data_IF_922287241467
#
_entry.id   IF_922287241467
#
_cell.length_a   1.000
_cell.length_b   1.000
_cell.length_c   1.000
_cell.angle_alpha   90.00
_cell.angle_beta   90.00
_cell.angle_gamma   90.00
#
_symmetry.space_group_name_H-M   'P 1'
#
loop_
_entity.id
_entity.type
_entity.pdbx_description
1 polymer ?
#
# COMPACT_ATOMS: atom_id res chain seq x y z
N UNK A 1 -46.42 14.41 4.14
CA UNK A 1 -45.46 13.86 2.57
C UNK A 1 -44.61 13.14 3.06
N UNK A 2 -45.05 11.80 2.44
CA UNK A 2 -44.68 10.87 2.78
C UNK A 2 -43.17 10.36 2.34
N UNK A 3 -41.92 9.95 3.12
CA UNK A 3 -40.76 9.73 2.46
C UNK A 3 -40.47 9.19 0.69
N UNK A 4 -41.52 8.40 0.42
CA UNK A 4 -41.56 7.91 -1.12
C UNK A 4 -41.83 9.03 -2.19
N UNK A 5 -42.86 9.93 -1.69
CA UNK A 5 -42.61 11.33 -2.47
C UNK A 5 -41.28 12.11 -2.76
N UNK A 6 -40.91 12.19 -1.68
CA UNK A 6 -38.96 12.64 -1.51
C UNK A 6 -37.84 11.99 -2.46
N UNK A 7 -37.77 10.82 -2.31
CA UNK A 7 -37.19 9.53 -3.37
C UNK A 7 -37.32 10.16 -4.96
N UNK A 8 -39.00 10.09 -5.35
CA UNK A 8 -39.03 10.38 -6.99
C UNK A 8 -39.13 12.07 -7.28
N UNK A 9 -38.56 12.53 -6.40
CA UNK A 9 -38.43 14.60 -6.64
C UNK A 9 -37.14 14.66 -6.68
N UNK A 10 -36.18 13.85 -6.17
CA UNK A 10 -34.60 13.40 -6.16
C UNK A 10 -34.13 12.58 -8.02
N UNK A 11 -34.89 11.62 -7.88
CA UNK A 11 -34.67 10.73 -9.22
C UNK A 11 -35.13 11.35 -10.15
N UNK A 12 -36.15 12.65 -10.50
CA UNK A 12 -36.78 13.18 -11.62
C UNK A 12 -35.63 14.86 -11.81
N UNK A 13 -35.26 14.82 -11.17
CA UNK A 13 -33.98 16.13 -11.29
C UNK A 13 -32.66 16.17 -11.73
N UNK A 14 -32.48 14.29 -12.03
CA UNK A 14 -31.28 14.33 -12.46
C UNK A 14 -31.14 13.43 -13.94
N UNK A 15 -32.78 13.70 -14.24
CA UNK A 15 -32.90 12.70 -16.39
C UNK A 15 -32.61 14.06 -16.93
N UNK A 16 -32.13 15.54 -16.68
CA UNK A 16 -32.66 17.09 -17.21
C UNK A 16 -31.70 17.65 -17.88
N UNK A 17 -30.33 17.24 -17.04
CA UNK A 17 -28.81 18.34 -17.81
C UNK A 17 -28.47 16.91 -18.64
N UNK A 18 -28.14 17.68 -20.06
CA UNK A 18 -26.76 17.15 -20.82
C UNK A 18 -26.09 17.53 -20.22
N UNK A 19 -25.33 16.39 -18.91
CA UNK A 19 -24.32 15.55 -18.85
C UNK A 19 -23.25 15.55 -19.90
N UNK A 20 -22.37 16.85 -20.36
CA UNK A 20 -21.50 16.19 -21.25
C UNK A 20 -20.43 15.23 -20.35
N UNK A 21 -20.60 13.91 -20.48
CA UNK A 21 -20.03 13.14 -19.87
C UNK A 21 -18.25 13.75 -20.61
N UNK A 22 -17.67 14.14 -19.36
CA UNK A 22 -15.72 13.89 -19.25
C UNK A 22 -15.48 12.82 -20.16
N UNK A 23 -14.68 13.06 -21.19
CA UNK A 23 -13.98 11.58 -21.72
C UNK A 23 -13.63 10.80 -20.40
N UNK A 24 -14.52 9.46 -20.84
CA UNK A 24 -13.32 8.82 -19.53
C UNK A 24 -12.21 8.71 -19.33
N UNK A 25 -10.88 9.07 -18.58
CA UNK A 25 -9.50 8.94 -18.57
C UNK A 25 -9.47 7.70 -19.05
N UNK A 26 -8.31 7.21 -20.43
CA UNK A 26 -8.23 6.31 -20.40
C UNK A 26 -7.10 5.35 -19.37
N UNK A 27 -6.76 5.59 -18.15
CA UNK A 27 -5.83 5.07 -17.28
C UNK A 27 -7.21 4.31 -16.32
N UNK A 28 -8.02 4.55 -16.31
CA UNK A 28 -8.95 4.03 -15.42
C UNK A 28 -8.91 1.99 -16.00
N UNK A 29 -8.99 1.78 -17.80
CA UNK A 29 -9.15 1.03 -18.50
C UNK A 29 -7.38 0.04 -18.21
N UNK A 30 -6.43 1.09 -17.98
CA UNK A 30 -4.72 0.73 -18.05
C UNK A 30 -4.39 -0.12 -16.90
N UNK A 31 -4.04 -1.36 -17.30
CA UNK A 31 -3.31 -1.66 -16.23
C UNK A 31 -1.22 -1.21 -15.70
N UNK A 32 -0.98 -0.97 -14.95
CA UNK A 32 0.38 -0.59 -14.40
C UNK A 32 1.32 -0.35 -15.76
N UNK A 33 1.31 -1.41 -16.17
CA UNK A 33 2.44 -1.21 -17.27
C UNK A 33 2.01 -0.64 -19.05
N UNK A 34 1.17 -0.84 -18.92
CA UNK A 34 0.20 0.56 -19.68
C UNK A 34 0.37 1.41 -19.25
N UNK A 35 -0.10 2.39 -17.94
CA UNK A 35 -0.23 3.33 -17.61
C UNK A 35 1.45 4.02 -17.72
N UNK A 36 2.65 3.11 -17.41
CA UNK A 36 4.02 3.50 -17.47
C UNK A 36 4.20 4.00 -19.05
N UNK A 37 3.71 3.23 -19.75
CA UNK A 37 4.31 3.18 -21.10
C UNK A 37 3.07 4.26 -21.96
N UNK A 38 2.31 4.90 -21.20
CA UNK A 38 1.37 5.93 -21.46
C UNK A 38 1.91 7.11 -21.14
N UNK A 39 2.90 7.58 -19.99
CA UNK A 39 3.60 8.34 -19.47
C UNK A 39 5.07 8.75 -19.88
N UNK A 40 5.41 7.32 -21.30
CA UNK A 40 6.47 7.66 -22.11
C UNK A 40 7.55 7.12 -21.42
N UNK A 41 7.58 6.09 -20.21
CA UNK A 41 8.80 5.45 -19.56
C UNK A 41 8.69 3.72 -20.50
N UNK A 42 10.09 3.21 -19.96
CA UNK A 42 10.04 1.90 -20.46
C UNK A 42 9.43 1.15 -18.81
N UNK A 43 8.26 0.63 -19.51
CA UNK A 43 7.74 -0.52 -18.73
C UNK A 43 7.38 -2.17 -18.74
N UNK A 44 8.19 -2.56 -18.17
CA UNK A 44 7.97 -4.72 -18.27
C UNK A 44 7.29 -5.16 -16.66
N UNK A 45 6.83 -5.85 -16.85
CA UNK A 45 5.81 -7.39 -16.09
C UNK A 45 7.15 -8.05 -15.58
N UNK A 46 7.49 -8.49 -14.29
CA UNK A 46 8.02 -9.27 -14.05
C UNK A 46 7.54 -10.01 -13.45
N UNK A 47 7.71 -11.87 -13.17
CA UNK A 47 7.01 -12.66 -12.48
C UNK A 47 8.18 -13.05 -11.38
N UNK A 48 7.40 -12.96 -9.94
CA UNK A 48 8.44 -13.53 -8.88
C UNK A 48 7.73 -14.32 -7.92
N UNK A 49 8.47 -16.07 -8.33
CA UNK A 49 7.80 -17.18 -7.21
C UNK A 49 8.37 -16.94 -5.76
N UNK A 50 7.72 -17.60 -5.19
CA UNK A 50 7.74 -16.77 -3.52
C UNK A 50 8.29 -18.60 -2.98
N UNK A 51 9.36 -18.83 -2.15
CA UNK A 51 9.23 -20.05 -1.51
C UNK A 51 8.23 -20.75 -0.89
N UNK A 52 7.41 -20.30 -0.75
CA UNK A 52 5.94 -20.49 -0.92
C UNK A 52 4.87 -21.26 -1.47
N UNK A 53 5.51 -20.60 -2.63
CA UNK A 53 4.81 -21.05 -4.12
C UNK A 53 3.89 -19.55 -4.73
N UNK A 54 3.58 -18.70 -4.06
CA UNK A 54 2.75 -17.40 -5.11
C UNK A 54 3.81 -16.90 -5.78
N UNK A 55 3.00 -16.14 -6.88
CA UNK A 55 3.48 -16.19 -8.04
C UNK A 55 3.46 -14.72 -8.02
N UNK A 56 4.22 -13.66 -7.62
CA UNK A 56 3.98 -12.26 -7.39
C UNK A 56 4.25 -11.68 -8.84
N UNK A 57 3.29 -10.55 -9.12
CA UNK A 57 3.69 -9.21 -10.62
C UNK A 57 4.34 -8.17 -10.08
N UNK A 58 5.61 -7.94 -10.41
CA UNK A 58 6.00 -6.63 -10.24
C UNK A 58 6.39 -6.58 -10.97
N UNK A 59 6.11 -4.72 -11.81
CA UNK A 59 6.35 -3.98 -12.60
C UNK A 59 8.17 -2.77 -12.66
N UNK A 60 8.64 -2.56 -13.34
CA UNK A 60 9.73 -1.91 -13.41
C UNK A 60 9.55 -0.62 -14.40
N UNK A 61 10.34 0.07 -13.61
CA UNK A 61 10.17 1.45 -14.73
C UNK A 61 11.78 1.83 -15.01
N UNK A 62 11.68 2.67 -16.09
CA UNK A 62 13.05 3.02 -16.31
C UNK A 62 13.00 4.40 -17.47
N UNK A 63 13.56 5.40 -17.19
CA UNK A 63 13.61 6.65 -17.94
C UNK A 63 14.08 6.04 -19.36
N UNK A 64 13.24 6.36 -20.65
CA UNK A 64 13.58 6.78 -22.11
C UNK A 64 14.89 6.54 -22.14
N UNK A 65 16.09 5.78 -22.83
CA UNK A 65 17.39 5.85 -22.93
C UNK A 65 18.24 5.48 -22.15
N UNK A 66 17.21 5.10 -21.21
CA UNK A 66 18.86 5.12 -19.71
C UNK A 66 19.24 3.70 -19.84
N UNK A 67 20.73 3.58 -19.75
CA UNK A 67 21.50 2.87 -20.05
C UNK A 67 22.32 2.27 -18.73
N UNK A 68 22.32 3.08 -17.71
CA UNK A 68 23.30 2.94 -16.53
C UNK A 68 21.90 3.85 -15.15
N UNK A 69 22.44 2.98 -14.10
CA UNK A 69 21.45 3.11 -12.94
C UNK A 69 22.37 3.73 -11.89
N UNK A 70 21.80 4.38 -10.87
CA UNK A 70 22.46 4.76 -9.78
C UNK A 70 21.99 3.75 -8.94
N UNK A 71 21.47 3.28 -8.80
CA UNK A 71 21.18 1.88 -7.77
C UNK A 71 19.30 1.74 -8.48
N UNK A 72 19.22 0.13 -7.36
CA UNK A 72 17.42 -0.41 -7.60
C UNK A 72 16.95 0.05 -6.42
N UNK A 73 15.31 0.70 -6.69
CA UNK A 73 14.83 0.96 -5.50
C UNK A 73 13.44 0.33 -5.36
N UNK A 74 12.90 -0.44 -4.39
CA UNK A 74 11.81 -1.38 -4.20
C UNK A 74 10.97 -0.53 -3.67
N UNK A 75 9.22 0.20 -4.87
CA UNK A 75 8.61 0.46 -4.01
C UNK A 75 7.36 -0.36 -3.39
N UNK A 76 6.81 -0.55 -2.36
CA UNK A 76 5.88 -1.28 -1.27
C UNK A 76 4.56 -0.34 -1.31
N UNK A 77 3.36 -0.82 -1.98
CA UNK A 77 2.16 -0.53 -1.19
C UNK A 77 1.61 -1.02 -0.23
N UNK A 78 0.57 -0.32 0.53
CA UNK A 78 0.02 -0.65 1.41
C UNK A 78 -1.30 -1.29 1.50
N UNK A 79 -2.18 -1.84 2.64
CA UNK A 79 -3.26 -2.56 2.59
C UNK A 79 -4.18 -2.16 1.82
N UNK A 80 -4.84 -3.41 0.88
CA UNK A 80 -5.56 -3.34 0.02
C UNK A 80 -5.41 -2.33 -1.30
N UNK A 81 -4.03 -2.09 -1.09
CA UNK A 81 -3.81 -1.66 -2.94
C UNK A 81 -2.68 -2.10 -3.57
N UNK A 82 -2.24 -1.53 -4.17
CA UNK A 82 -1.64 -2.18 -5.47
C UNK A 82 -0.30 -1.43 -6.25
N UNK A 83 0.66 -1.94 -7.40
CA UNK A 83 1.62 -1.35 -7.52
C UNK A 83 1.11 0.51 -8.49
N UNK A 84 -0.07 0.61 -8.77
CA UNK A 84 -0.57 1.31 -9.28
C UNK A 84 -0.44 2.39 -8.22
N UNK A 85 -0.36 2.59 -7.24
CA UNK A 85 -0.55 3.66 -6.80
C UNK A 85 1.13 4.90 -6.71
N UNK A 86 1.88 4.17 -7.21
CA UNK A 86 2.81 5.08 -7.74
C UNK A 86 3.02 5.52 -9.03
N UNK A 87 1.73 5.42 -9.71
CA UNK A 87 2.10 6.01 -11.37
C UNK A 87 0.49 6.50 -11.29
N UNK A 88 0.10 7.04 -10.61
CA UNK A 88 -1.53 7.53 -11.24
C UNK A 88 -2.11 8.93 -10.83
N UNK A 89 -1.00 9.25 -10.05
CA UNK A 89 -1.18 11.00 -9.50
C UNK A 89 -1.47 11.52 -10.11
N UNK A 90 -1.11 12.19 -11.60
CA UNK A 90 -0.90 13.04 -12.75
C UNK A 90 -1.14 12.11 -14.23
N UNK A 91 -1.86 12.87 -14.74
CA UNK A 91 -2.04 12.96 -16.25
C UNK A 91 -0.71 13.70 -16.56
N UNK A 92 -0.66 14.69 -17.02
CA UNK A 92 -0.04 15.60 -17.74
C UNK A 92 1.55 15.58 -16.88
N UNK A 93 1.41 15.49 -15.87
CA UNK A 93 3.10 15.49 -15.43
C UNK A 93 3.42 14.29 -14.81
N UNK A 94 4.11 13.59 -15.44
CA UNK A 94 4.31 12.20 -14.73
C UNK A 94 5.56 12.01 -13.28
N UNK A 95 6.11 13.41 -13.39
CA UNK A 95 7.21 13.08 -11.83
C UNK A 95 6.27 13.73 -10.67
N UNK A 96 5.02 13.84 -10.95
CA UNK A 96 4.18 13.86 -9.16
C UNK A 96 4.10 12.54 -9.23
N UNK A 97 4.01 11.72 -9.61
CA UNK A 97 4.52 10.27 -9.46
C UNK A 97 5.41 9.69 -8.92
N UNK A 98 5.67 9.29 -7.53
CA UNK A 98 7.14 8.53 -7.32
C UNK A 98 7.76 7.68 -7.85
N UNK A 99 7.32 6.78 -8.88
CA UNK A 99 7.67 6.16 -9.35
C UNK A 99 8.47 6.81 -10.52
N UNK A 100 8.02 7.90 -11.34
CA UNK A 100 8.32 8.41 -12.51
C UNK A 100 9.73 9.80 -12.14
N UNK A 101 9.00 9.96 -10.74
CA UNK A 101 10.10 10.94 -10.29
C UNK A 101 11.76 10.26 -10.51
N UNK A 102 11.49 9.07 -9.23
CA UNK A 102 12.46 8.74 -8.86
C UNK A 102 13.75 7.50 -10.71
N UNK A 103 12.80 7.16 -11.42
CA UNK A 103 13.21 6.60 -12.82
C UNK A 103 13.71 8.09 -13.45
N UNK A 104 12.96 9.28 -13.51
CA UNK A 104 13.67 9.98 -14.56
C UNK A 104 15.28 11.22 -13.39
N UNK A 105 15.06 10.26 -12.14
CA UNK A 105 15.88 10.97 -11.44
C UNK A 105 17.35 9.82 -11.68
N UNK A 106 16.88 8.66 -12.50
CA UNK A 106 18.65 8.15 -12.97
C UNK A 106 18.17 6.75 -12.08
N UNK A 107 17.14 6.40 -11.10
CA UNK A 107 17.35 5.10 -10.44
C UNK A 107 16.64 3.88 -11.32
N UNK A 108 16.79 2.83 -11.12
CA UNK A 108 16.09 1.71 -11.52
C UNK A 108 14.99 1.31 -10.46
N UNK A 109 13.73 1.64 -10.94
CA UNK A 109 12.71 1.82 -10.19
C UNK A 109 12.03 0.45 -9.97
N UNK A 110 11.13 -0.59 -9.19
CA UNK A 110 10.63 -1.64 -9.30
C UNK A 110 9.67 -1.49 -8.30
N UNK A 111 8.48 -1.94 -8.72
CA UNK A 111 6.85 -1.98 -7.57
C UNK A 111 6.70 -3.00 -7.56
N UNK A 112 6.46 -3.31 -6.10
CA UNK A 112 6.10 -4.39 -5.32
C UNK A 112 4.58 -4.74 -5.65
N UNK A 113 4.35 -5.59 -5.80
CA UNK A 113 2.50 -6.20 -5.17
C UNK A 113 2.34 -7.47 -4.89
N UNK A 114 2.11 -7.31 -3.48
CA UNK A 114 1.43 -8.33 -2.52
C UNK A 114 1.03 -9.77 -3.04
N UNK A 115 1.15 -10.28 -2.48
CA UNK A 115 -0.12 -11.98 -2.89
C UNK A 115 -1.24 -11.65 -2.68
N UNK A 116 -2.26 -12.13 -3.22
CA UNK A 116 -3.82 -11.98 -3.50
C UNK A 116 -4.02 -10.20 -4.04
N UNK A 117 -3.17 -9.31 -4.44
CA UNK A 117 -3.97 -8.45 -4.82
C UNK A 117 -4.60 -8.62 -6.16
N UNK A 118 -4.84 -7.42 -6.96
CA UNK A 118 -5.45 -7.73 -8.65
C UNK A 118 -4.26 -8.63 -9.35
N UNK A 119 -3.04 -8.02 -9.20
CA UNK A 119 -1.54 -8.35 -10.03
C UNK A 119 -0.82 -9.55 -9.77
N UNK A 120 -1.29 -9.76 -7.90
CA UNK A 120 -0.20 -10.96 -7.56
C UNK A 120 -1.02 -12.27 -7.37
N UNK A 121 -2.47 -12.82 -7.94
CA UNK A 121 -3.17 -13.92 -8.18
C UNK A 121 -3.32 -15.30 -8.61
N UNK A 122 -2.04 -15.51 -8.35
CA UNK A 122 -0.99 -16.73 -8.76
C UNK A 122 0.25 -17.66 -7.64
N UNK A 123 -0.21 -18.90 -7.71
CA UNK A 123 0.32 -20.05 -6.89
C UNK A 123 0.39 -21.10 -8.17
N UNK A 124 1.62 -21.80 -7.57
CA UNK A 124 2.42 -22.80 -8.07
C UNK A 124 0.79 -24.06 -8.09
N UNK A 125 0.68 -24.21 -6.78
CA UNK A 125 -0.20 -25.44 -6.77
C UNK A 125 -1.66 -25.42 -6.27
N UNK A 126 -1.94 -23.83 -5.73
CA UNK A 126 -3.21 -23.37 -5.20
C UNK A 126 -3.88 -22.75 -6.63
N UNK A 127 -5.52 -22.34 -6.20
CA UNK A 127 -6.31 -21.68 -7.32
C UNK A 127 -6.73 -20.50 -6.57
N UNK A 128 -7.20 -19.55 -6.83
CA UNK A 128 -7.46 -18.28 -5.77
C UNK A 128 -9.50 -18.37 -5.10
N UNK A 129 -9.79 -19.95 -6.07
CA UNK A 129 -11.38 -20.28 -5.63
C UNK A 129 -10.99 -21.38 -4.19
N UNK A 130 -9.63 -21.72 -3.84
CA UNK A 130 -9.58 -22.55 -2.59
C UNK A 130 -8.78 -21.45 -1.83
N UNK A 131 -9.93 -22.04 -0.54
CA UNK A 131 -9.59 -21.28 0.59
C UNK A 131 -8.08 -21.06 1.12
N UNK A 132 -7.20 -22.17 1.05
CA UNK A 132 -6.05 -22.30 1.36
C UNK A 132 -5.15 -21.01 0.76
N UNK A 133 -5.27 -20.65 -0.74
CA UNK A 133 -5.07 -19.57 -1.14
C UNK A 133 -4.87 -18.57 -0.53
N UNK A 134 -6.13 -17.98 0.67
CA UNK A 134 -6.41 -17.18 0.83
C UNK A 134 -5.85 -17.05 2.56
N UNK A 135 -5.04 -18.21 3.07
CA UNK A 135 -4.31 -18.18 4.21
C UNK A 135 -3.24 -17.83 4.61
N UNK A 136 -3.52 -16.59 4.35
CA UNK A 136 -1.87 -15.34 4.61
C UNK A 136 -2.23 -14.25 5.24
N UNK A 137 -1.49 -13.39 5.76
CA UNK A 137 -1.42 -12.34 6.38
C UNK A 137 0.16 -11.75 6.12
N UNK A 138 0.29 -9.98 6.71
CA UNK A 138 1.49 -9.70 6.43
C UNK A 138 2.74 -10.34 7.28
N UNK A 139 2.72 -11.66 7.59
CA UNK A 139 3.70 -12.02 8.22
C UNK A 139 4.45 -12.85 6.89
N UNK A 140 3.01 -13.19 5.91
CA UNK A 140 3.68 -14.01 5.12
C UNK A 140 4.45 -13.44 3.87
N UNK A 141 3.67 -12.11 3.82
CA UNK A 141 4.08 -10.87 3.12
C UNK A 141 5.74 -10.54 3.85
N UNK A 142 6.21 -10.75 4.75
CA UNK A 142 7.25 -10.00 5.72
C UNK A 142 8.42 -11.37 5.04
N UNK A 143 7.35 -12.88 5.45
CA UNK A 143 8.71 -14.23 5.29
C UNK A 143 9.30 -14.03 3.58
N UNK A 144 7.98 -13.92 2.89
CA UNK A 144 8.39 -14.89 1.72
C UNK A 144 8.27 -13.69 0.60
N UNK A 145 7.01 -12.08 0.47
CA UNK A 145 7.35 -11.61 -0.64
C UNK A 145 8.38 -10.49 -0.30
N UNK A 146 8.55 -10.49 0.34
CA UNK A 146 9.35 -9.15 0.55
C UNK A 146 11.09 -9.51 0.17
N UNK A 147 11.62 -11.07 0.94
CA UNK A 147 12.74 -11.24 0.80
C UNK A 147 12.31 -12.09 -1.44
N UNK A 148 11.56 -12.39 -1.49
CA UNK A 148 11.53 -13.14 -3.05
C UNK A 148 11.39 -11.80 -4.16
N UNK A 149 11.11 -11.12 -3.86
CA UNK A 149 10.96 -9.60 -4.42
C UNK A 149 11.85 -9.13 -4.57
N UNK A 150 12.91 -8.99 -3.57
CA UNK A 150 14.26 -8.40 -3.42
C UNK A 150 15.36 -9.48 -3.95
N UNK A 151 15.63 -10.75 -3.97
CA UNK A 151 16.58 -11.27 -3.80
C UNK A 151 16.25 -11.12 -6.07
N UNK A 152 15.07 -11.18 -6.56
CA UNK A 152 14.46 -11.17 -7.75
C UNK A 152 15.10 -9.62 -8.57
N UNK A 153 15.09 -8.85 -7.71
CA UNK A 153 15.31 -7.51 -8.29
C UNK A 153 16.74 -7.26 -8.15
N UNK A 154 17.55 -7.84 -7.19
CA UNK A 154 19.21 -7.79 -7.15
C UNK A 154 19.78 -8.81 -8.53
N UNK A 155 19.25 -9.95 -8.81
CA UNK A 155 19.55 -11.09 -9.27
C UNK A 155 19.29 -10.14 -11.17
N UNK A 156 18.52 -9.46 -10.97
CA UNK A 156 18.27 -8.85 -12.72
C UNK A 156 18.69 -7.32 -13.26
N UNK A 157 19.30 -6.64 -11.81
CA UNK A 157 19.82 -5.45 -11.91
C UNK A 157 20.98 -5.50 -11.93
N UNK A 158 21.39 -6.84 -11.22
CA UNK A 158 23.53 -6.58 -10.98
C UNK A 158 23.44 -5.74 -9.80
N UNK A 159 22.72 -5.43 -8.79
CA UNK A 159 22.96 -4.48 -7.75
C UNK A 159 23.64 -5.83 -6.90
N UNK A 160 24.47 -5.11 -5.79
CA UNK A 160 24.64 -6.03 -4.41
C UNK A 160 23.55 -5.40 -3.39
N UNK A 161 23.53 -4.49 -3.45
CA UNK A 161 22.02 -3.72 -2.93
C UNK A 161 21.10 -3.32 -3.66
N UNK A 162 20.15 -2.83 -2.45
CA UNK A 162 18.74 -2.21 -3.13
C UNK A 162 18.51 -1.02 -1.82
N UNK A 163 17.40 0.03 -2.34
CA UNK A 163 16.57 0.86 -1.20
C UNK A 163 15.32 0.00 -1.38
N UNK A 164 14.70 0.23 -0.30
CA UNK A 164 13.05 0.26 -0.25
C UNK A 164 12.38 1.39 0.62
N UNK A 165 11.36 1.56 -0.08
CA UNK A 165 10.30 2.84 0.12
C UNK A 165 9.23 1.94 0.03
N UNK A 166 8.31 2.11 1.40
CA UNK A 166 7.05 1.29 1.66
C UNK A 166 6.33 2.59 2.17
N UNK A 167 5.22 1.88 1.44
CA UNK A 167 4.10 3.35 2.21
C UNK A 167 2.90 2.12 2.91
N UNK A 168 2.42 2.87 4.19
CA UNK A 168 1.75 2.16 5.26
C UNK A 168 2.05 0.58 5.44
N UNK A 169 0.86 -0.05 5.27
CA UNK A 169 1.38 -1.55 5.59
C UNK A 169 2.58 -2.62 4.74
N UNK A 170 2.77 -1.70 3.17
CA UNK A 170 4.30 -1.76 3.20
C UNK A 170 5.35 -1.53 4.19
N UNK A 171 5.21 -0.71 4.94
CA UNK A 171 6.31 -0.14 5.90
C UNK A 171 6.40 -1.66 7.01
N UNK A 172 5.17 -1.56 7.42
CA UNK A 172 4.81 -2.92 8.14
C UNK A 172 5.19 -3.92 8.01
N UNK A 173 5.40 -4.84 6.66
CA UNK A 173 6.01 -5.84 6.07
C UNK A 173 7.86 -5.71 6.04
N UNK A 174 8.00 -4.59 5.42
CA UNK A 174 9.57 -3.89 5.98
C UNK A 174 10.42 -4.20 7.26
N UNK A 175 9.37 -3.43 8.45
CA UNK A 175 9.75 -3.57 9.96
C UNK A 175 9.63 -5.07 10.47
N UNK A 176 8.83 -5.90 9.64
CA UNK A 176 8.41 -6.87 10.14
C UNK A 176 9.72 -7.91 9.41
N UNK A 177 10.01 -7.79 8.16
CA UNK A 177 11.16 -8.70 7.43
C UNK A 177 12.30 -8.73 7.95
N UNK A 178 12.45 -7.23 8.21
CA UNK A 178 14.11 -6.33 8.35
C UNK A 178 14.75 -7.03 10.15
N UNK A 179 13.36 -6.90 10.82
CA UNK A 179 13.96 -7.24 12.09
C UNK A 179 13.96 -8.68 12.42
N UNK A 180 13.31 -9.13 11.58
CA UNK A 180 13.28 -11.11 11.48
C UNK A 180 14.64 -11.41 10.67
N UNK A 181 14.91 -11.33 9.48
CA UNK A 181 15.93 -11.64 9.09
C UNK A 181 17.00 -10.70 8.87
N UNK A 182 18.20 -10.84 9.00
CA UNK A 182 18.96 -9.74 9.61
C UNK A 182 19.78 -10.10 8.07
N UNK A 183 19.98 -10.64 6.86
CA UNK A 183 20.32 -11.39 5.47
C UNK A 183 20.29 -10.31 4.92
N UNK A 184 18.33 -10.76 4.99
CA UNK A 184 17.52 -9.67 4.02
C UNK A 184 17.98 -8.17 4.40
N UNK A 185 17.80 -7.96 5.55
CA UNK A 185 18.43 -6.25 5.96
C UNK A 185 19.35 -5.87 5.46
N UNK A 186 20.45 -6.24 5.67
CA UNK A 186 21.83 -5.87 4.72
C UNK A 186 22.16 -5.75 3.68
N UNK A 187 20.70 -6.02 2.89
CA UNK A 187 21.12 -6.07 1.50
C UNK A 187 20.35 -4.72 1.08
N UNK A 188 19.94 -4.05 2.30
CA UNK A 188 18.78 -3.08 2.14
C UNK A 188 19.69 -1.66 2.16
N UNK A 189 20.22 -0.45 1.38
CA UNK A 189 20.75 0.32 1.79
C UNK A 189 20.12 1.66 2.40
N UNK A 190 19.11 1.78 1.85
CA UNK A 190 18.40 2.82 2.67
C UNK A 190 16.70 2.61 2.56
N UNK A 191 15.77 2.28 4.03
CA UNK A 191 14.42 2.26 3.95
C UNK A 191 13.81 3.59 4.17
N UNK A 192 13.13 3.81 3.40
CA UNK A 192 12.03 5.35 3.50
C UNK A 192 10.77 4.56 3.90
N UNK A 193 10.21 4.88 5.22
CA UNK A 193 8.46 4.56 5.53
C UNK A 193 8.29 6.15 4.90
N UNK A 194 7.01 5.50 4.36
CA UNK A 194 5.82 6.72 3.93
C UNK A 194 4.34 6.40 4.97
N UNK A 195 4.22 7.35 5.68
CA UNK A 195 3.12 6.67 6.92
C UNK A 195 3.24 5.24 7.31
N UNK A 196 4.40 4.77 7.92
CA UNK A 196 4.35 3.44 8.22
C UNK A 196 3.17 3.02 9.31
N UNK A 197 2.59 2.13 8.97
CA UNK A 197 1.29 1.49 9.90
C UNK A 197 1.92 0.12 10.46
N UNK A 198 2.65 -0.19 11.38
CA UNK A 198 3.16 -0.68 12.81
C UNK A 198 2.54 -0.94 13.51
N UNK A 199 2.28 -0.45 14.48
CA UNK A 199 1.03 0.16 15.30
C UNK A 199 -0.15 0.77 15.08
N UNK A 200 -1.06 0.44 15.39
CA UNK A 200 -2.79 0.93 14.85
C UNK A 200 -3.45 1.18 15.77
N UNK A 201 -3.28 1.06 17.07
CA UNK A 201 -3.89 1.55 18.01
C UNK A 201 -4.54 2.89 18.27
N UNK A 202 -4.18 3.77 18.27
CA UNK A 202 -5.16 4.94 17.83
C UNK A 202 -5.85 5.30 16.17
N UNK A 203 -5.48 3.95 15.51
CA UNK A 203 -6.33 4.22 14.01
C UNK A 203 -7.50 4.41 14.47
N UNK A 204 -8.23 5.21 13.37
CA UNK A 204 -9.46 5.87 13.31
C UNK A 204 -9.95 6.14 11.91
N UNK A 205 -10.06 5.01 11.35
CA UNK A 205 -10.51 5.15 10.10
C UNK A 205 -12.30 4.64 9.93
N UNK A 206 -12.78 4.77 9.04
CA UNK A 206 -14.50 4.21 8.54
C UNK A 206 -14.20 2.72 8.63
N UNK A 207 -13.08 1.99 7.94
CA UNK A 207 -13.19 0.72 8.29
C UNK A 207 -12.72 0.10 9.81
N UNK A 208 -11.87 0.75 10.01
CA UNK A 208 -11.42 -0.07 11.49
C UNK A 208 -12.57 0.06 12.32
N UNK A 209 -13.48 1.25 12.35
CA UNK A 209 -14.69 0.95 13.15
C UNK A 209 -15.49 0.42 13.33
N UNK A 210 -15.67 0.12 11.28
CA UNK A 210 -16.99 -1.35 10.84
C UNK A 210 -16.27 -2.56 11.24
N UNK A 211 -15.18 -2.91 11.31
CA UNK A 211 -15.06 -3.86 11.99
C UNK A 211 -14.81 -4.07 13.88
N UNK A 212 -14.63 -2.67 14.54
CA UNK A 212 -15.14 -2.89 15.45
C UNK A 212 -16.78 -3.64 16.20
N UNK A 213 -17.49 -3.84 15.26
CA UNK A 213 -18.67 -4.18 15.22
C UNK A 213 -18.98 -5.63 15.41
N UNK A 214 -17.64 -6.90 15.58
CA UNK A 214 -17.25 -7.79 15.46
C UNK A 214 -16.87 -8.72 16.63
N UNK A 215 -17.47 -9.23 17.54
CA UNK A 215 -17.27 -9.37 18.68
C UNK A 215 -15.69 -10.41 18.59
N UNK A 216 -15.08 -11.67 17.38
CA UNK A 216 -14.06 -12.37 17.49
C UNK A 216 -13.67 -12.48 15.58
N UNK A 217 -12.55 -12.60 15.76
CA UNK A 217 -12.20 -13.30 14.27
C UNK A 217 -13.03 -14.37 13.69
N UNK A 218 -14.31 -15.56 14.24
CA UNK A 218 -14.75 -16.12 13.48
C UNK A 218 -15.92 -15.43 13.20
N UNK A 219 -16.26 -14.32 13.74
CA UNK A 219 -17.56 -14.11 13.07
C UNK A 219 -17.67 -13.13 11.93
N UNK A 220 -16.35 -12.84 11.85
CA UNK A 220 -15.68 -12.27 10.54
C UNK A 220 -15.50 -12.93 9.59
N UNK A 221 -14.74 -14.57 9.89
CA UNK A 221 -14.91 -15.29 8.70
C UNK A 221 -16.33 -16.23 8.70
N UNK A 222 -17.23 -16.17 9.85
CA UNK A 222 -18.61 -16.43 9.14
C UNK A 222 -19.33 -15.50 8.02
N UNK A 223 -19.26 -14.00 8.18
CA UNK A 223 -20.01 -13.17 7.40
C UNK A 223 -19.11 -12.84 6.35
N UNK A 224 -17.85 -13.02 5.90
CA UNK A 224 -16.72 -13.00 4.96
C UNK A 224 -15.92 -14.05 3.88
N UNK A 225 -15.89 -15.29 4.91
CA UNK A 225 -15.45 -16.22 4.42
C UNK A 225 -13.61 -16.35 4.38
N UNK A 226 -13.36 -17.61 3.96
CA UNK A 226 -11.93 -17.54 4.20
C UNK A 226 -11.04 -17.25 2.84
N UNK A 227 -11.74 -15.86 1.95
CA UNK A 227 -11.34 -15.53 0.37
C UNK A 227 -10.87 -14.15 0.33
N UNK A 228 -10.39 -13.47 -0.38
CA UNK A 228 -10.30 -12.29 -1.24
C UNK A 228 -11.00 -11.30 0.05
N UNK A 229 -10.62 -10.18 0.39
CA UNK A 229 -10.99 -9.12 1.07
C UNK A 229 -10.68 -8.02 -0.11
N UNK A 230 -11.93 -6.81 -0.52
CA UNK A 230 -11.90 -5.40 -0.84
C UNK A 230 -11.28 -5.83 -2.34
N UNK A 231 -12.23 -6.83 -3.10
CA UNK A 231 -11.26 -7.12 -4.43
C UNK A 231 -12.76 -6.53 -5.12
N UNK A 232 -12.09 -5.48 -6.11
CA UNK A 232 -13.55 -4.73 -7.10
C UNK A 232 -13.13 -5.80 -8.25
N UNK A 233 -14.49 -6.07 -8.72
CA UNK A 233 -14.22 -7.22 -9.78
C UNK A 233 -14.98 -5.75 -10.96
N UNK A 234 -15.70 -4.95 -10.64
CA UNK A 234 -16.06 -3.48 -11.67
C UNK A 234 -16.36 -2.35 -11.08
N UNK A 235 -15.65 -1.40 -11.37
CA UNK A 235 -15.60 -0.27 -11.14
C UNK A 235 -16.69 0.85 -11.75
N UNK A 236 -17.18 0.30 -12.90
CA UNK A 236 -17.41 0.96 -13.92
C UNK A 236 -19.15 1.62 -13.78
N UNK A 237 -19.51 1.35 -12.15
CA UNK A 237 -20.47 2.28 -11.78
C UNK A 237 -20.06 3.12 -10.96
N UNK A 238 -19.10 2.77 -9.95
CA UNK A 238 -18.57 3.72 -9.14
C UNK A 238 -17.58 4.77 -10.05
N UNK A 239 -17.01 4.79 -10.85
CA UNK A 239 -16.25 5.31 -11.58
C UNK A 239 -17.14 6.34 -12.82
N UNK A 240 -18.04 6.15 -12.93
CA UNK A 240 -19.30 6.53 -13.33
C UNK A 240 -19.92 7.49 -12.88
N UNK A 241 -20.15 7.33 -11.48
CA UNK A 241 -20.85 8.83 -10.95
C UNK A 241 -19.50 9.22 -10.30
N UNK A 242 -18.22 8.68 -9.87
CA UNK A 242 -17.37 9.74 -9.94
C UNK A 242 -17.01 11.02 -11.05
N UNK A 243 -17.41 10.51 -12.16
CA UNK A 243 -17.13 11.39 -13.43
C UNK A 243 -18.37 12.16 -13.34
N UNK A 244 -19.51 11.97 -12.79
CA UNK A 244 -20.81 13.20 -12.52
C UNK A 244 -20.28 13.67 -11.64
N UNK A 245 -19.79 13.16 -10.31
CA UNK A 245 -19.84 13.44 -8.66
C UNK A 245 -19.00 13.24 -7.91
N UNK A 246 -17.92 14.36 -8.43
CA UNK A 246 -16.09 14.00 -7.77
C UNK A 246 -16.35 13.72 -6.13
N UNK A 247 -17.42 14.47 -5.60
CA UNK A 247 -17.57 14.99 -3.82
C UNK A 247 -18.34 13.51 -3.46
N UNK A 248 -18.63 12.59 -4.12
CA UNK A 248 -18.89 11.00 -3.73
C UNK A 248 -17.92 10.62 -3.75
N UNK A 249 -16.92 10.67 -4.54
CA UNK A 249 -15.44 9.53 -5.10
C UNK A 249 -14.58 10.00 -3.47
N UNK A 250 -14.71 11.47 -3.35
CA UNK A 250 -13.62 11.26 -1.98
C UNK A 250 -14.30 11.13 -0.86
N UNK A 251 -15.26 11.35 -0.95
CA UNK A 251 -15.76 10.55 0.70
C UNK A 251 -15.55 9.16 0.28
N UNK A 252 -15.47 8.09 -0.59
CA UNK A 252 -15.58 6.71 -0.66
C UNK A 252 -13.99 6.53 -0.74
N UNK A 253 -12.79 7.22 -1.43
CA UNK A 253 -11.73 7.01 -1.11
C UNK A 253 -11.04 7.53 0.28
N UNK A 254 -11.49 8.74 0.44
CA UNK A 254 -11.38 8.74 2.08
C UNK A 254 -11.91 7.60 3.26
N UNK A 255 -12.92 7.15 2.90
CA UNK A 255 -13.77 6.03 3.81
C UNK A 255 -12.32 4.89 3.77
N UNK A 256 -12.59 4.28 2.98
CA UNK A 256 -11.41 3.35 2.44
C UNK A 256 -9.59 3.48 3.01
N UNK A 257 -9.49 4.67 2.92
CA UNK A 257 -8.36 5.36 2.93
C UNK A 257 -7.35 5.89 3.97
N UNK A 258 -8.31 6.18 4.37
CA UNK A 258 -7.93 7.09 5.69
C UNK A 258 -8.18 8.55 5.56
N UNK A 259 -8.36 9.37 5.01
CA UNK A 259 -8.64 10.63 4.25
C UNK A 259 -7.61 10.95 3.84
N UNK A 260 -7.73 11.74 2.32
CA UNK A 260 -6.74 12.66 1.85
C UNK A 260 -7.48 14.52 2.13
N UNK A 261 -6.45 14.93 2.12
CA UNK A 261 -6.79 16.41 2.36
C UNK A 261 -6.95 16.11 0.44
N UNK A 262 -8.35 16.19 0.22
CA UNK A 262 -9.28 16.06 -1.04
C UNK A 262 -8.46 17.20 -1.93
N UNK A 263 -8.32 18.72 -1.57
CA UNK A 263 -7.55 19.65 -1.83
C UNK A 263 -6.50 19.23 -2.96
N UNK A 264 -5.48 18.30 -1.77
CA UNK A 264 -4.78 17.96 -2.77
C UNK A 264 -4.28 16.71 -3.90
N UNK A 265 -5.49 16.18 -3.81
CA UNK A 265 -5.25 15.42 -5.34
C UNK A 265 -6.33 15.75 -6.36
N UNK A 266 -5.62 15.98 -7.61
CA UNK A 266 -6.04 16.29 -8.79
C UNK A 266 -7.82 15.17 -8.88
N UNK A 267 -8.62 16.32 -9.08
CA UNK A 267 -10.01 15.44 -9.44
C UNK A 267 -10.23 14.96 -10.14
N UNK A 268 -9.62 15.17 -11.26
CA UNK A 268 -9.71 14.29 -12.61
C UNK A 268 -8.66 13.13 -12.67
N UNK A 269 -8.15 12.69 -11.60
CA UNK A 269 -7.69 11.37 -11.18
C UNK A 269 -8.40 10.48 -10.11
N UNK A 270 -9.55 10.86 -9.45
CA UNK A 270 -10.28 10.09 -8.29
C UNK A 270 -10.89 9.13 -9.37
N UNK A 271 -11.55 8.85 -10.68
CA UNK A 271 -11.85 8.09 -11.03
C UNK A 271 -10.78 7.03 -11.47
N UNK A 272 -9.76 7.46 -11.77
CA UNK A 272 -8.17 6.51 -11.91
C UNK A 272 -8.24 6.03 -10.51
N UNK A 273 -7.92 6.55 -9.39
CA UNK A 273 -7.47 6.25 -8.08
C UNK A 273 -8.89 5.24 -7.55
N UNK A 274 -9.86 5.34 -8.02
CA UNK A 274 -10.77 4.11 -7.67
C UNK A 274 -10.95 3.27 -8.70
N UNK A 275 -10.69 3.42 -10.13
CA UNK A 275 -10.52 2.05 -10.78
C UNK A 275 -9.79 1.20 -10.52
N UNK A 276 -8.10 1.66 -9.44
CA UNK A 276 -7.20 0.81 -9.44
C UNK A 276 -7.09 0.88 -7.70
N UNK A 277 -8.07 1.07 -7.23
CA UNK A 277 -7.93 1.37 -5.50
C UNK A 277 -9.66 0.79 -4.71
N UNK A 278 -9.87 -0.26 -4.24
CA UNK A 278 -9.16 -1.33 -3.80
C UNK A 278 -8.82 -2.21 -4.42
N UNK A 279 -7.28 -3.12 -4.24
CA UNK A 279 -7.40 -3.65 -5.54
C UNK A 279 -6.90 -5.90 -4.62
N UNK A 280 -7.58 -5.31 -3.39
CA UNK A 280 -7.87 -6.52 -2.50
C UNK A 280 -6.63 -7.29 -1.80
N UNK A 281 -7.11 -7.80 -0.45
CA UNK A 281 -6.16 -8.53 0.15
C UNK A 281 -7.07 -10.38 0.42
N UNK A 282 -6.40 -10.73 1.42
CA UNK A 282 -6.93 -12.06 2.16
C UNK A 282 -7.85 -11.18 3.62
N UNK A 283 -9.17 -11.99 3.85
CA UNK A 283 -9.44 -11.60 4.65
C UNK A 283 -8.95 -11.39 6.35
N UNK A 284 -8.03 -12.72 6.44
CA UNK A 284 -6.87 -13.25 7.33
C UNK A 284 -5.70 -11.79 7.22
N UNK A 285 -5.70 -11.35 6.76
CA UNK A 285 -4.68 -10.01 6.65
C UNK A 285 -5.16 -9.04 7.50
N UNK A 286 -6.75 -8.96 6.80
CA UNK A 286 -7.71 -7.42 7.51
C UNK A 286 -7.63 -7.63 9.10
N UNK A 287 -8.16 -9.10 9.25
CA UNK A 287 -8.06 -9.58 10.77
C UNK A 287 -6.69 -9.22 11.43
N UNK A 288 -5.60 -9.76 11.05
CA UNK A 288 -4.37 -9.11 11.45
C UNK A 288 -4.54 -7.90 12.02
N UNK A 289 -4.64 -7.13 10.85
CA UNK A 289 -4.62 -5.63 10.94
C UNK A 289 -5.85 -4.78 12.31
N UNK A 290 -6.62 -5.36 12.10
CA UNK A 290 -7.74 -5.12 13.44
C UNK A 290 -7.38 -5.82 14.81
N UNK A 291 -6.56 -7.27 14.50
CA UNK A 291 -5.70 -7.65 16.10
C UNK A 291 -5.42 -5.98 16.24
N UNK A 292 -3.81 -5.31 15.68
CA UNK A 292 -3.42 -4.47 16.09
C UNK A 292 -4.08 -3.11 16.37
N UNK A 293 -5.18 -3.04 16.09
CA UNK A 293 -6.22 -1.73 16.65
C UNK A 293 -6.77 -1.93 17.88
N UNK A 294 -6.48 -3.19 18.57
CA UNK A 294 -7.09 -4.07 19.81
C UNK A 294 -6.04 -4.25 20.73
N UNK A 295 -5.04 -4.29 20.10
CA UNK A 295 -3.43 -4.30 21.41
C UNK A 295 -2.41 -3.13 20.38
N UNK A 296 -1.69 -2.09 21.62
CA UNK A 296 -0.72 -1.34 21.18
C UNK A 296 0.87 -2.37 21.22
N UNK A 297 0.74 -3.63 19.91
CA UNK A 297 1.76 -4.05 20.00
C UNK A 297 2.30 -4.33 18.46
N UNK A 298 2.85 -4.61 17.85
CA UNK A 298 3.30 -5.12 16.65
C UNK A 298 3.92 -6.18 16.63
N UNK A 299 3.20 -7.15 16.20
CA UNK A 299 3.08 -8.47 16.88
C UNK A 299 2.64 -9.53 15.03
N UNK A 300 3.43 -10.52 15.45
CA UNK A 300 2.54 -11.72 14.65
C UNK A 300 1.27 -12.12 14.64
N UNK A 301 0.42 -12.81 13.58
CA UNK A 301 -0.86 -13.26 13.76
C UNK A 301 -1.47 -14.25 15.19
N UNK A 302 -2.56 -13.29 15.65
CA UNK A 302 -2.84 -14.12 17.07
C UNK A 302 -4.10 -15.05 16.64
N UNK A 303 -3.71 -16.27 16.33
CA UNK A 303 -4.31 -17.69 16.35
C UNK A 303 -5.36 -18.09 17.35
N UNK A 304 -5.25 -17.15 18.46
CA UNK A 304 -5.90 -17.47 19.85
C UNK A 304 -4.82 -18.62 20.68
N UNK A 305 -4.81 -18.81 21.97
CA UNK A 305 -4.32 -19.62 23.09
C UNK A 305 -3.69 -20.58 22.58
N UNK A 306 -4.70 -22.00 22.06
CA UNK A 306 -4.09 -22.95 22.06
C UNK A 306 -3.18 -23.23 20.52
N UNK A 307 -3.73 -22.38 19.35
CA UNK A 307 -3.07 -22.21 18.43
C UNK A 307 -1.85 -21.50 18.44
N UNK A 308 -1.74 -20.32 19.05
CA UNK A 308 -0.56 -19.80 19.42
C UNK A 308 0.36 -20.73 20.06
N UNK A 309 0.09 -21.80 21.00
CA UNK A 309 1.30 -22.16 21.85
C UNK A 309 1.45 -23.82 20.99
N UNK A 310 1.08 -24.03 20.16
CA UNK A 310 1.44 -24.59 18.81
C UNK A 310 2.13 -24.40 18.09
N UNK A 311 2.54 -23.24 17.60
CA UNK A 311 2.86 -22.45 16.43
C UNK A 311 4.13 -21.46 17.20
N UNK A 312 3.74 -21.19 18.34
CA UNK A 312 4.53 -20.16 18.77
C UNK A 312 5.48 -20.72 19.87
N UNK A 313 5.03 -21.44 20.74
CA UNK A 313 5.41 -21.96 21.67
C UNK A 313 5.26 -20.87 23.18
N UNK A 314 4.21 -19.91 23.21
CA UNK A 314 3.42 -19.31 23.80
C UNK A 314 2.20 -18.88 23.50
N UNK A 315 1.47 -18.75 24.46
CA UNK A 315 -0.32 -17.99 24.65
C UNK A 315 -0.59 -16.90 23.71
N UNK A 316 0.57 -15.83 24.02
CA UNK A 316 0.69 -14.41 22.83
C UNK A 316 1.41 -14.59 21.68
N UNK A 317 1.18 -14.21 20.55
CA UNK A 317 2.12 -13.84 19.35
C UNK A 317 3.61 -13.32 19.87
N UNK A 318 3.98 -13.88 19.23
CA UNK A 318 5.87 -12.77 19.09
C UNK A 318 6.02 -11.79 19.01
N UNK A 319 6.05 -10.79 19.39
CA UNK A 319 6.31 -9.23 18.60
C UNK A 319 7.50 -8.97 17.45
N UNK A 320 6.97 -8.40 16.61
CA UNK A 320 8.40 -7.55 15.97
C UNK A 320 9.55 -6.93 16.35
N UNK A 321 10.80 -7.18 16.56
CA UNK A 321 11.40 -6.61 17.51
C UNK A 321 12.67 -5.56 16.49
N UNK A 322 11.53 -4.50 17.09
CA UNK A 322 12.29 -2.98 16.46
C UNK A 322 12.98 -2.39 17.25
N UNK A 323 13.41 -2.55 18.63
CA UNK A 323 13.98 -1.75 19.94
C UNK A 323 15.21 -2.64 19.39
N UNK A 324 15.69 -3.48 18.98
CA UNK A 324 17.40 -4.17 18.45
C UNK A 324 17.08 -4.00 17.31
N UNK A 325 16.97 -2.80 16.34
CA UNK A 325 16.85 -2.34 15.25
C UNK A 325 18.56 -1.75 14.81
N UNK A 326 19.14 -2.66 14.00
CA UNK A 326 20.73 -2.37 13.86
C UNK A 326 20.65 -1.64 12.11
N UNK A 327 20.06 -2.46 11.03
CA UNK A 327 20.20 -1.78 9.65
C UNK A 327 18.56 -2.71 9.13
N UNK A 328 18.22 -1.86 8.04
CA UNK A 328 18.67 -0.67 7.30
C UNK A 328 19.13 0.57 7.95
N UNK A 329 19.64 1.77 7.73
CA UNK A 329 18.98 3.19 8.05
C UNK A 329 17.81 3.38 7.39
N UNK A 330 17.07 3.87 8.72
CA UNK A 330 15.90 4.17 8.33
C UNK A 330 15.37 5.85 8.03
N UNK A 331 14.41 6.55 7.59
CA UNK A 331 13.91 7.37 7.14
C UNK A 331 12.39 7.31 7.16
N UNK A 332 12.05 8.24 8.03
CA UNK A 332 10.32 8.52 8.64
C UNK A 332 9.69 9.07 8.19
N UNK A 333 8.45 9.30 7.26
CA UNK A 333 7.70 10.64 7.33
C UNK A 333 6.18 9.75 7.43
N UNK A 334 6.00 11.03 8.11
CA UNK A 334 4.32 10.78 8.78
C UNK A 334 3.49 12.00 8.40
N UNK A 335 2.11 12.03 8.23
CA UNK A 335 1.31 12.83 8.07
C UNK A 335 0.12 13.39 9.53
N UNK A 336 0.66 14.77 9.93
CA UNK A 336 -0.38 15.00 10.87
C UNK A 336 -1.48 15.14 11.17
N UNK A 337 -2.21 14.45 9.80
CA UNK A 337 -3.70 14.12 9.60
C UNK A 337 -4.15 12.78 9.09
N UNK A 338 -3.27 11.97 9.62
CA UNK A 338 -3.26 10.84 9.30
C UNK A 338 -3.91 10.02 10.43
N UNK A 339 -5.19 9.52 9.90
CA UNK A 339 -6.16 8.22 10.53
C UNK A 339 -5.79 6.79 10.53
N UNK A 340 -5.21 6.59 9.70
CA UNK A 340 -4.28 5.31 9.35
C UNK A 340 -3.58 4.87 9.56
N UNK A 341 -2.14 5.46 9.73
CA UNK A 341 -1.04 5.38 10.60
C UNK A 341 -0.82 6.48 11.35
N UNK A 342 -2.18 6.66 12.65
CA UNK A 342 -1.86 8.01 13.44
C UNK A 342 -0.13 8.64 13.70
N UNK A 343 -0.32 9.62 14.07
CA UNK A 343 0.54 10.03 14.57
C UNK A 343 1.60 9.44 16.24
N UNK A 344 0.28 8.86 16.51
CA UNK A 344 1.00 8.61 17.99
C UNK A 344 1.43 7.66 17.93
N UNK A 345 0.46 6.48 16.81
CA UNK A 345 0.96 5.07 16.55
C UNK A 345 2.86 5.22 16.20
N UNK A 346 2.91 6.35 15.27
CA UNK A 346 3.73 6.31 14.48
C UNK A 346 4.91 6.81 15.24
N UNK A 347 4.25 7.72 16.24
CA UNK A 347 6.02 8.50 17.49
C UNK A 347 6.08 7.17 18.39
N UNK A 348 4.95 6.42 18.79
CA UNK A 348 5.39 5.08 19.39
C UNK A 348 6.00 4.25 19.01
N UNK A 349 6.23 3.96 17.76
CA UNK A 349 7.50 3.14 16.95
C UNK A 349 8.36 3.82 17.26
N UNK A 350 8.73 5.04 17.00
CA UNK A 350 9.90 6.00 16.44
C UNK A 350 10.55 6.06 18.27
N UNK A 351 9.67 5.66 19.16
CA UNK A 351 10.10 5.77 20.53
C UNK A 351 10.85 3.81 20.88
N UNK A 352 10.64 3.79 20.43
CA UNK A 352 11.11 2.34 20.50
C UNK A 352 12.39 1.59 19.48
N UNK A 353 12.47 2.30 18.54
CA UNK A 353 13.66 2.19 17.79
C UNK A 353 15.08 3.17 18.39
N UNK A 354 16.38 2.09 17.83
CA UNK A 354 17.42 2.54 18.54
C UNK A 354 17.73 4.32 17.48
N UNK A 355 18.54 5.46 18.46
CA UNK A 355 18.39 6.70 17.89
C UNK A 355 19.44 6.23 16.53
N UNK A 356 20.35 5.44 16.61
CA UNK A 356 21.17 5.15 15.68
C UNK A 356 20.60 4.86 14.21
N UNK A 357 19.49 4.06 14.59
CA UNK A 357 18.54 3.74 13.65
C UNK A 357 18.19 4.55 12.21
N UNK A 358 17.15 5.60 13.28
CA UNK A 358 16.89 6.97 12.13
C UNK A 358 17.37 7.63 11.81
N UNK A 359 17.71 8.10 10.52
CA UNK A 359 18.59 8.71 9.12
C UNK A 359 17.72 10.39 9.25
N UNK A 360 16.53 10.15 9.37
CA UNK A 360 15.33 11.22 9.03
C UNK A 360 13.94 10.98 8.85
N UNK A 361 13.75 11.87 10.22
CA UNK A 361 12.44 11.87 10.38
C UNK A 361 11.47 13.11 10.54
N UNK A 362 10.50 13.18 9.57
CA UNK A 362 9.87 14.25 9.29
C UNK A 362 8.28 14.09 9.73
N UNK A 363 7.19 14.63 10.20
CA UNK A 363 6.08 15.13 10.27
C UNK A 363 5.26 16.21 9.45
N UNK A 364 4.55 15.60 7.74
CA UNK A 364 4.33 16.45 7.20
C UNK A 364 3.25 17.04 7.72
N UNK A 365 3.41 18.63 7.63
CA UNK A 365 2.13 18.95 8.05
C UNK A 365 0.49 18.90 7.14
N UNK A 366 -0.42 18.67 7.46
CA UNK A 366 -1.69 18.59 6.76
C UNK A 366 -1.69 17.13 5.70
N UNK A 367 -0.57 16.29 6.02
CA UNK A 367 -0.79 15.13 5.15
C UNK A 367 -1.69 14.40 6.02
N UNK A 368 -2.43 13.43 5.24
CA UNK A 368 -3.35 12.26 5.87
C UNK A 368 -2.51 11.19 4.93
N UNK A 369 -3.23 10.27 5.19
CA UNK A 369 -2.71 8.75 4.74
C UNK A 369 -2.36 8.73 3.47
N UNK A 370 -3.29 8.89 2.47
CA UNK A 370 -3.34 8.78 0.79
C UNK A 370 -2.35 9.88 0.15
N UNK A 371 -2.04 10.88 1.08
CA UNK A 371 -1.48 12.17 0.21
C UNK A 371 0.08 11.69 0.04
N UNK A 372 0.66 10.82 0.85
CA UNK A 372 2.10 10.42 0.56
C UNK A 372 2.18 9.66 -1.11
N UNK A 373 1.32 9.47 -1.41
CA UNK A 373 1.08 8.89 -3.30
C UNK A 373 0.39 8.88 -3.79
N UNK A 374 -0.62 9.80 -3.67
CA UNK A 374 -1.90 10.70 -4.60
C UNK A 374 -1.85 12.07 -4.48
N UNK A 375 -1.58 12.70 -3.51
CA UNK A 375 -1.26 14.28 -3.30
C UNK A 375 -0.34 15.01 -4.71
N UNK A 376 -0.58 15.78 -5.61
CA UNK A 376 -0.41 16.29 -6.03
C UNK A 376 0.99 17.58 -6.17
N UNK A 377 1.06 17.55 -4.27
CA UNK A 377 2.42 18.70 -3.32
C UNK A 377 2.98 17.55 -3.37
N UNK A 378 3.16 16.07 -3.18
CA UNK A 378 4.24 14.84 -2.50
C UNK A 378 5.59 15.49 -2.96
N UNK A 379 5.18 15.71 -4.60
CA UNK A 379 6.73 15.38 -5.24
C UNK A 379 7.61 16.87 -4.80
N UNK A 380 6.77 18.08 -4.47
CA UNK A 380 7.21 19.23 -3.88
C UNK A 380 7.71 19.55 -2.49
N UNK A 381 7.04 18.63 -2.14
CA UNK A 381 7.02 18.73 -0.11
C UNK A 381 8.24 17.27 0.22
N UNK A 382 8.04 15.98 -0.06
CA UNK A 382 9.17 14.88 -0.02
C UNK A 382 9.90 14.29 -0.77
N UNK A 383 9.49 14.31 -2.35
CA UNK A 383 10.21 13.44 -2.94
C UNK A 383 11.51 13.84 -3.76
N UNK A 384 11.78 15.35 -2.82
CA UNK A 384 13.26 15.88 -3.32
C UNK A 384 13.78 15.08 -2.22
N UNK A 385 13.62 15.10 -0.94
CA UNK A 385 14.29 14.68 0.16
C UNK A 385 14.31 12.90 0.48
N UNK A 386 13.16 12.38 -0.38
CA UNK A 386 13.74 10.91 -0.55
C UNK A 386 14.51 10.88 -1.58
N UNK A 387 14.56 11.39 -2.83
CA UNK A 387 15.42 11.16 -3.59
C UNK A 387 17.75 11.63 -2.62
N UNK A 388 17.30 12.76 -1.91
CA UNK A 388 18.48 13.13 -1.34
C UNK A 388 18.90 11.88 -0.39
N UNK A 389 17.90 11.35 0.15
CA UNK A 389 18.52 10.17 1.41
C UNK A 389 19.34 8.79 0.67
N UNK A 390 18.25 8.43 -0.89
CA UNK A 390 18.70 7.65 -1.49
C UNK A 390 19.87 7.75 -2.41
N UNK A 391 20.01 9.22 -2.30
CA UNK A 391 21.30 9.33 -3.28
C UNK A 391 22.34 9.01 -2.22
N UNK A 392 22.31 9.45 -0.82
CA UNK A 392 23.48 9.42 -0.07
C UNK A 392 24.05 8.83 0.66
N UNK A 393 23.49 7.24 0.40
CA UNK A 393 23.54 5.45 0.49
C UNK A 393 24.03 5.22 1.89
N UNK A 394 23.11 5.80 2.54
CA UNK A 394 23.10 6.34 4.27
C UNK A 394 23.39 4.42 4.97
#
# INVERSE_FOLDING_TARGET
MTLATVRIALFACLVLLPLAASARDPDEDRNVTEIIRARGFIGDDHKVVTEDGYILTIQRVRAPGATAFKGAVLLQHGFIDSSATWVMTSETNATKSLAFYLAQSGWDVWLGNSRGNIYSRAHTTLSPSDDAFWDFTFDEFAAYDVPAKMEYILRVSGFSSLSYIGHSEGCGQALAAFSSNKTVAAKIDTFVALAPAAFLYNTATNLSRAFELFVSDNDIYKVLGRKSFLEFNSTDDLTTVCNVIPAVCEDVVCAAAGCLNTSSVDPKRLPVILAHYPAGTSVKDMIHLQQGTKKNVFAKFNYGIVENEKRYNSTQPPSWDVEHWTVPPLAVFYGSQDKAADPLDVQHLLSLLPPSALVYVEEVPSFGHGDFVWSMYAADLIYAKVLSLLNAGL
#
